data_IF_893375147029
#
_entry.id   IF_893375147029
#
_cell.length_a   1.000
_cell.length_b   1.000
_cell.length_c   1.000
_cell.angle_alpha   90.00
_cell.angle_beta   90.00
_cell.angle_gamma   90.00
#
_symmetry.space_group_name_H-M   'P 1'
#
loop_
_entity.id
_entity.type
_entity.pdbx_description
1 polymer ?
#
# COMPACT_ATOMS: atom_id res chain seq x y z
N UNK A 1 -6.77 3.19 -12.76
CA UNK A 1 -6.21 1.88 -12.48
C UNK A 1 -6.66 2.11 -10.63
N UNK A 2 -7.84 1.86 -9.88
CA UNK A 2 -8.07 2.12 -8.64
C UNK A 2 -7.17 0.73 -7.77
N UNK A 3 -7.23 0.01 -8.64
CA UNK A 3 -6.51 -1.21 -7.38
C UNK A 3 -5.42 -1.92 -8.11
N UNK A 4 -4.68 -2.43 -7.75
CA UNK A 4 -3.55 -3.22 -8.16
C UNK A 4 -2.93 -4.87 -7.90
N UNK A 5 -4.24 -5.19 -7.17
CA UNK A 5 -3.73 -6.50 -6.19
C UNK A 5 -4.26 -7.83 -7.05
N UNK A 6 -3.71 -8.35 -8.21
CA UNK A 6 -4.06 -9.13 -9.26
C UNK A 6 -4.09 -8.83 -10.55
N UNK A 7 -3.31 -9.84 -11.22
CA UNK A 7 -3.43 -9.62 -12.64
C UNK A 7 -4.61 -9.78 -12.80
N UNK A 8 -5.99 -9.91 -13.06
CA UNK A 8 -7.06 -9.61 -13.14
C UNK A 8 -7.05 -7.61 -13.79
N UNK A 9 -6.77 -7.07 -12.75
CA UNK A 9 -6.81 -5.76 -12.48
C UNK A 9 -5.31 -5.16 -13.69
N UNK A 10 -4.97 -5.72 -14.31
CA UNK A 10 -3.84 -5.74 -15.48
C UNK A 10 -5.36 -5.65 -17.08
N UNK A 11 -5.14 -4.70 -17.52
CA UNK A 11 -6.11 -4.31 -18.55
C UNK A 11 -5.61 -5.17 -19.98
N UNK A 12 -4.27 -4.97 -20.08
CA UNK A 12 -3.38 -5.29 -21.10
C UNK A 12 -2.08 -6.12 -20.36
N UNK A 13 -2.40 -7.29 -20.40
CA UNK A 13 -0.90 -7.89 -19.30
C UNK A 13 0.40 -8.05 -20.09
N UNK A 14 -0.19 -8.25 -21.72
CA UNK A 14 0.88 -7.63 -22.55
C UNK A 14 1.81 -6.82 -22.82
N UNK A 15 1.26 -5.77 -22.60
CA UNK A 15 1.61 -3.97 -23.10
C UNK A 15 2.37 -3.92 -21.70
N UNK A 16 1.72 -4.35 -20.63
CA UNK A 16 2.69 -4.09 -18.81
C UNK A 16 4.12 -4.94 -19.03
N UNK A 17 4.19 -6.44 -19.56
CA UNK A 17 5.31 -6.18 -19.35
C UNK A 17 6.20 -5.99 -20.41
N UNK A 18 5.71 -5.72 -21.54
CA UNK A 18 6.54 -4.60 -22.89
C UNK A 18 7.09 -3.47 -21.99
N UNK A 19 6.38 -2.80 -21.30
CA UNK A 19 6.75 -1.47 -20.16
C UNK A 19 8.01 -1.89 -19.18
N UNK A 20 7.58 -2.81 -18.67
CA UNK A 20 8.81 -3.31 -17.66
C UNK A 20 9.46 -3.66 -18.07
N UNK A 21 9.88 -4.28 -19.05
CA UNK A 21 11.46 -4.05 -19.88
C UNK A 21 11.77 -3.31 -20.54
N UNK A 22 11.11 -2.29 -20.99
CA UNK A 22 11.37 -1.04 -21.15
C UNK A 22 12.08 -0.09 -20.17
N UNK A 23 11.51 -0.18 -19.15
CA UNK A 23 11.79 0.44 -17.34
C UNK A 23 13.18 -0.35 -16.88
N UNK A 24 13.24 -1.35 -17.11
CA UNK A 24 14.38 -2.42 -16.77
C UNK A 24 15.92 -2.21 -17.47
N UNK A 25 15.45 -1.65 -18.92
CA UNK A 25 16.49 -1.33 -19.86
C UNK A 25 16.83 0.46 -19.06
N UNK A 26 16.11 1.67 -18.99
CA UNK A 26 16.08 2.52 -18.60
C UNK A 26 15.36 3.09 -17.20
N UNK A 27 15.71 2.70 -16.49
CA UNK A 27 15.04 2.87 -14.95
C UNK A 27 14.81 4.53 -14.68
N UNK A 28 15.12 5.14 -15.35
CA UNK A 28 14.69 7.01 -15.34
C UNK A 28 14.07 7.23 -16.37
N UNK A 29 13.66 6.37 -17.37
CA UNK A 29 12.90 6.66 -18.43
C UNK A 29 11.31 7.58 -18.17
N UNK A 30 10.98 7.58 -16.98
CA UNK A 30 9.66 7.92 -16.37
C UNK A 30 9.97 8.80 -15.39
N UNK A 31 10.78 9.04 -14.67
CA UNK A 31 11.13 9.98 -13.81
C UNK A 31 10.37 11.28 -13.60
N UNK A 32 10.09 11.73 -14.71
CA UNK A 32 8.51 12.78 -14.88
C UNK A 32 7.50 12.39 -14.12
N UNK A 33 7.25 10.99 -14.35
CA UNK A 33 5.58 10.60 -13.96
C UNK A 33 5.49 10.93 -12.44
N UNK A 34 6.44 10.74 -11.83
CA UNK A 34 6.09 10.55 -10.55
C UNK A 34 6.26 11.84 -9.52
N UNK A 35 7.08 13.18 -10.58
CA UNK A 35 7.72 13.98 -9.52
C UNK A 35 5.83 14.81 -9.14
N UNK A 36 6.73 15.46 -7.97
CA UNK A 36 5.21 15.83 -7.01
C UNK A 36 4.59 14.93 -6.19
N UNK A 37 4.65 13.59 -6.71
CA UNK A 37 3.69 12.49 -6.25
C UNK A 37 4.19 11.76 -5.09
N UNK A 38 3.89 11.28 -3.95
CA UNK A 38 3.90 10.45 -3.06
C UNK A 38 3.22 9.26 -3.42
N UNK A 39 3.84 8.06 -3.07
CA UNK A 39 3.74 6.89 -2.79
C UNK A 39 4.13 6.39 -1.08
N UNK A 40 2.72 6.01 -0.65
CA UNK A 40 2.76 5.66 0.85
C UNK A 40 2.71 4.66 1.00
N UNK A 41 4.06 3.63 1.66
CA UNK A 41 4.46 2.21 1.83
C UNK A 41 3.68 1.73 3.28
N UNK A 42 2.63 0.75 3.46
CA UNK A 42 2.25 0.72 4.72
C UNK A 42 2.29 -1.08 4.97
N UNK A 43 2.93 -1.04 6.39
CA UNK A 43 3.28 -2.39 6.55
C UNK A 43 3.07 -3.02 8.22
N UNK A 44 2.24 -4.25 7.47
CA UNK A 44 1.47 -4.71 9.10
C UNK A 44 2.24 -5.71 9.06
N UNK A 45 3.22 -6.56 8.57
CA UNK A 45 4.27 -7.40 8.34
C UNK A 45 5.66 -6.82 7.49
N UNK A 46 6.51 -7.02 8.29
CA UNK A 46 7.90 -6.98 8.20
C UNK A 46 8.46 -6.90 6.59
N UNK A 47 9.37 -6.40 6.34
CA UNK A 47 9.49 -6.87 4.36
C UNK A 47 10.80 -6.23 4.29
N UNK A 48 11.85 -6.89 4.20
CA UNK A 48 12.91 -6.09 3.56
C UNK A 48 13.38 -5.73 2.21
N UNK A 49 13.46 -6.85 1.28
CA UNK A 49 13.14 -6.80 -0.07
C UNK A 49 11.82 -6.24 -0.66
N UNK A 50 10.60 -6.32 -0.25
CA UNK A 50 9.63 -4.92 -0.78
C UNK A 50 9.62 -4.20 -0.40
N UNK A 51 9.98 -3.60 0.68
CA UNK A 51 10.62 -2.24 1.09
C UNK A 51 11.87 -1.52 0.09
N UNK A 52 12.74 -2.16 0.41
CA UNK A 52 14.30 -1.84 -0.64
C UNK A 52 13.55 -1.53 -1.86
N UNK A 53 12.90 -2.57 -2.80
CA UNK A 53 12.82 -2.55 -4.16
C UNK A 53 11.17 -1.94 -4.51
N UNK A 54 10.61 -1.33 -3.48
CA UNK A 54 9.18 -0.74 -3.98
C UNK A 54 9.69 0.88 -3.33
N UNK A 55 10.73 1.00 -2.40
CA UNK A 55 10.95 2.44 -2.61
C UNK A 55 12.07 3.05 -3.81
N UNK A 56 12.83 2.39 -3.98
CA UNK A 56 13.95 2.65 -5.18
C UNK A 56 13.11 2.52 -6.59
N UNK A 57 12.13 1.57 -6.76
CA UNK A 57 11.02 1.91 -7.99
C UNK A 57 10.67 3.43 -7.94
N UNK A 58 9.73 3.42 -6.61
CA UNK A 58 9.19 4.76 -6.49
C UNK A 58 10.40 6.18 -6.56
N UNK A 59 11.34 6.14 -6.50
CA UNK A 59 12.31 7.03 -6.29
C UNK A 59 13.18 7.28 -7.50
N UNK A 60 12.74 5.98 -8.60
CA UNK A 60 13.66 6.23 -9.69
C UNK A 60 12.28 6.63 -10.90
N UNK A 61 11.09 6.72 -10.74
CA UNK A 61 10.10 7.30 -10.97
C UNK A 61 10.15 8.76 -10.64
N UNK A 62 10.80 9.28 -9.72
CA UNK A 62 11.03 10.83 -9.29
C UNK A 62 9.89 11.10 -8.25
N UNK A 63 9.01 9.91 -7.48
CA UNK A 63 8.09 9.90 -6.23
C UNK A 63 9.23 10.26 -4.92
N UNK A 64 8.59 11.16 -4.19
CA UNK A 64 8.45 10.77 -2.54
C UNK A 64 7.95 9.81 -2.13
N UNK A 65 8.96 9.40 -1.06
CA UNK A 65 8.18 8.15 -0.54
C UNK A 65 7.90 8.20 0.94
N UNK A 66 7.06 7.75 1.45
CA UNK A 66 6.52 7.52 2.84
C UNK A 66 6.24 6.14 3.91
N UNK A 67 7.03 5.80 4.60
CA UNK A 67 7.18 4.20 5.27
C UNK A 67 6.51 4.01 6.27
N UNK A 68 4.87 3.46 6.57
CA UNK A 68 4.37 3.16 7.78
C UNK A 68 4.99 1.87 8.23
N UNK A 69 5.12 1.49 9.24
CA UNK A 69 4.90 0.17 10.11
C UNK A 69 3.65 0.15 10.73
N UNK A 70 2.95 -0.34 10.93
CA UNK A 70 1.70 -0.54 11.92
C UNK A 70 2.45 -1.45 12.94
N UNK A 71 1.89 -0.88 14.10
CA UNK A 71 2.33 -1.91 15.41
C UNK A 71 3.16 -1.80 15.77
N UNK A 72 4.17 -1.31 14.82
CA UNK A 72 6.11 -1.02 15.38
C UNK A 72 6.40 0.13 16.06
N UNK A 73 6.71 0.35 17.18
CA UNK A 73 7.00 1.55 17.21
C UNK A 73 5.74 2.36 18.21
N UNK A 74 5.57 3.83 18.71
CA UNK A 74 5.11 4.22 19.48
C UNK A 74 3.36 4.47 19.12
N UNK A 75 3.22 4.64 17.69
CA UNK A 75 1.95 4.53 17.16
C UNK A 75 1.31 2.78 16.78
N UNK A 76 -0.25 2.57 17.54
CA UNK A 76 -0.75 1.45 17.28
C UNK A 76 -2.09 1.47 16.54
N UNK A 77 -1.99 1.06 15.92
CA UNK A 77 -3.71 0.90 15.74
C UNK A 77 -4.35 -0.05 15.73
N UNK A 78 -5.72 0.34 16.06
CA UNK A 78 -7.09 -0.63 16.08
C UNK A 78 -7.33 -1.61 14.74
N UNK A 79 -7.72 -2.74 14.89
CA UNK A 79 -7.68 -3.20 13.28
C UNK A 79 -8.98 -3.86 13.11
N UNK A 80 -9.59 -4.52 14.70
CA UNK A 80 -10.63 -5.43 14.77
C UNK A 80 -11.85 -4.38 14.98
N UNK A 81 -12.88 -4.57 14.15
CA UNK A 81 -13.88 -3.60 13.69
C UNK A 81 -15.48 -4.29 15.20
N UNK A 82 -15.90 -3.28 15.58
CA UNK A 82 -16.41 -2.61 16.60
C UNK A 82 -16.01 -3.25 17.96
N UNK A 83 -14.99 -2.92 18.39
CA UNK A 83 -13.94 -2.53 19.53
C UNK A 83 -14.60 -1.30 20.18
N UNK A 84 -14.59 -1.21 21.71
CA UNK A 84 -14.79 -0.06 21.95
C UNK A 84 -13.50 0.32 22.29
N UNK A 85 -12.86 1.96 21.54
CA UNK A 85 -11.71 2.33 21.75
C UNK A 85 -11.46 2.85 23.43
N UNK A 86 -11.14 2.12 24.35
CA UNK A 86 -10.66 2.12 25.74
C UNK A 86 -9.71 1.58 26.20
N UNK A 87 -8.93 0.86 25.32
CA UNK A 87 -7.23 0.33 24.97
C UNK A 87 -6.12 1.51 24.96
N UNK A 88 -5.05 0.18 24.69
CA UNK A 88 -3.71 1.00 24.41
C UNK A 88 -3.59 1.49 23.23
N UNK A 89 -4.53 1.35 22.10
CA UNK A 89 -4.24 1.71 20.72
C UNK A 89 -5.20 3.30 20.63
N UNK A 90 -4.58 4.42 20.20
CA UNK A 90 -5.39 5.52 20.24
C UNK A 90 -6.15 5.94 18.91
N UNK A 91 -5.77 5.10 17.86
CA UNK A 91 -7.06 5.02 16.72
C UNK A 91 -7.26 4.06 16.02
N UNK A 92 -8.57 3.73 15.44
CA UNK A 92 -8.82 2.69 14.65
C UNK A 92 -8.19 2.84 12.82
N UNK A 93 -7.80 2.26 12.46
CA UNK A 93 -7.30 1.78 11.34
C UNK A 93 -8.28 2.41 10.09
N UNK A 94 -9.49 2.30 10.29
CA UNK A 94 -10.87 2.72 9.11
C UNK A 94 -11.06 4.56 9.47
N UNK A 95 -10.45 5.28 10.55
CA UNK A 95 -10.15 6.66 10.69
C UNK A 95 -9.73 6.83 10.01
N UNK A 96 -7.74 5.95 10.51
CA UNK A 96 -6.74 6.64 10.01
C UNK A 96 -6.35 6.68 8.28
N UNK A 97 -7.49 5.33 7.69
CA UNK A 97 -7.11 4.94 6.05
C UNK A 97 -6.98 6.82 5.23
N UNK A 98 -8.30 7.51 5.58
CA UNK A 98 -8.51 8.23 4.77
C UNK A 98 -7.72 9.20 5.30
N UNK A 99 -7.22 9.44 6.46
CA UNK A 99 -5.99 10.76 6.50
C UNK A 99 -4.93 10.54 6.10
N UNK A 100 -4.21 8.95 6.05
CA UNK A 100 -3.03 8.81 5.50
C UNK A 100 -3.22 8.72 3.54
N UNK A 101 -4.71 8.57 3.12
CA UNK A 101 -5.12 9.25 2.40
C UNK A 101 -4.75 10.91 1.16
N UNK A 102 -5.04 11.73 2.60
CA UNK A 102 -4.67 13.17 2.11
C UNK A 102 -3.42 13.06 2.13
N UNK A 103 -2.25 12.43 2.50
CA UNK A 103 -0.76 12.77 2.29
C UNK A 103 0.43 12.07 1.26
N UNK A 104 -1.18 11.28 0.49
CA UNK A 104 -0.26 10.51 -0.69
C UNK A 104 -1.08 10.55 -1.82
N UNK A 105 -0.38 9.81 -2.52
CA UNK A 105 -1.05 9.68 -3.98
C UNK A 105 -1.26 8.07 -4.54
N UNK A 106 -0.49 7.30 -4.24
CA UNK A 106 -0.68 6.00 -4.27
C UNK A 106 -0.48 5.15 -2.87
N UNK A 107 -1.24 4.40 -2.47
CA UNK A 107 -1.01 3.61 -1.22
C UNK A 107 0.18 2.07 -1.90
N UNK A 108 0.51 1.45 -1.33
CA UNK A 108 1.24 -0.02 -0.97
C UNK A 108 0.86 -0.29 0.19
N UNK A 109 -0.13 -1.89 0.28
CA UNK A 109 -0.27 -2.19 1.45
C UNK A 109 0.29 -3.50 1.50
N UNK A 110 0.93 -3.89 2.60
CA UNK A 110 1.75 -5.25 2.87
C UNK A 110 0.65 -5.80 4.20
N UNK A 111 -0.44 -6.74 4.02
CA UNK A 111 -0.47 -7.23 5.07
C UNK A 111 -0.66 -9.17 4.66
N UNK A 112 -0.34 -9.84 5.49
CA UNK A 112 -0.23 -11.54 5.57
C UNK A 112 -1.92 -11.44 5.92
N UNK A 113 -1.93 -12.90 6.04
CA UNK A 113 -3.08 -13.83 6.45
C UNK A 113 -3.11 -14.24 8.03
N UNK A 114 -3.94 -13.83 8.49
CA UNK A 114 -3.59 -13.98 10.40
C UNK A 114 -3.90 -15.70 10.99
N UNK A 115 -4.42 -16.13 9.76
CA UNK A 115 -4.95 -17.46 9.88
C UNK A 115 -5.86 -17.81 11.47
N UNK A 116 -6.61 -16.62 11.75
CA UNK A 116 -7.45 -16.90 12.68
C UNK A 116 -8.94 -17.15 12.14
N UNK A 117 -9.37 -16.51 10.86
CA UNK A 117 -10.71 -16.71 10.51
C UNK A 117 -10.21 -16.49 8.66
N UNK A 118 -10.50 -18.39 8.42
CA UNK A 118 -10.43 -18.09 6.68
C UNK A 118 -11.02 -17.36 5.91
N UNK A 119 -12.21 -17.06 6.65
CA UNK A 119 -13.23 -16.05 5.49
C UNK A 119 -12.49 -14.80 5.56
N UNK A 120 -11.74 -14.05 6.63
CA UNK A 120 -11.51 -12.69 6.83
C UNK A 120 -10.25 -12.70 5.90
N UNK A 121 -9.14 -13.71 5.96
CA UNK A 121 -8.10 -14.03 5.30
C UNK A 121 -8.30 -14.25 3.92
N UNK A 122 -9.08 -14.98 3.32
CA UNK A 122 -9.69 -14.99 1.84
C UNK A 122 -10.21 -13.88 1.30
N UNK A 123 -10.73 -12.89 2.10
CA UNK A 123 -11.36 -11.72 1.56
C UNK A 123 -10.34 -10.26 1.53
N UNK A 124 -9.32 -10.94 2.30
CA UNK A 124 -8.00 -9.64 2.21
C UNK A 124 -8.20 -8.10 3.11
N UNK A 125 -9.12 -8.24 4.26
CA UNK A 125 -9.97 -7.24 4.91
C UNK A 125 -9.62 -6.37 4.81
N UNK A 126 -8.26 -6.27 5.30
CA UNK A 126 -7.11 -5.09 5.76
C UNK A 126 -6.92 -4.24 4.21
N UNK A 127 -6.76 -5.29 3.16
CA UNK A 127 -5.89 -4.53 1.40
C UNK A 127 -7.80 -3.74 1.17
N UNK A 128 -8.57 -4.28 1.32
CA UNK A 128 -10.01 -4.27 0.80
C UNK A 128 -10.60 -2.78 1.90
N UNK A 129 -10.27 -2.41 2.78
CA UNK A 129 -10.59 -1.07 3.82
C UNK A 129 -9.63 0.03 2.85
N UNK A 130 -8.78 -0.89 3.21
CA UNK A 130 -7.64 0.56 1.82
C UNK A 130 -8.27 1.11 1.14
N UNK A 131 -9.03 0.12 -0.01
CA UNK A 131 -9.12 0.40 -1.32
C UNK A 131 -10.87 0.96 -1.38
N UNK A 132 -11.12 0.80 -0.10
CA UNK A 132 -12.73 1.54 -0.13
C UNK A 132 -12.88 2.52 0.60
N UNK A 133 -11.62 2.95 1.70
CA UNK A 133 -11.41 4.10 2.76
C UNK A 133 -10.48 5.52 1.99
N UNK A 134 -9.65 5.01 1.25
CA UNK A 134 -8.23 5.60 1.12
C UNK A 134 -8.35 7.16 -0.14
N UNK A 135 -9.31 6.42 -0.97
CA UNK A 135 -9.51 7.89 -2.17
C UNK A 135 -8.67 7.88 -3.19
N UNK A 136 -7.33 6.77 -2.52
CA UNK A 136 -6.60 6.67 -3.31
C UNK A 136 -6.18 5.31 -4.11
N UNK A 137 -5.30 5.24 -4.83
CA UNK A 137 -5.11 3.90 -5.69
C UNK A 137 -4.29 3.00 -4.86
N UNK A 138 -5.16 1.69 -4.94
CA UNK A 138 -4.21 0.85 -4.01
C UNK A 138 -3.51 -0.19 -4.74
#
# INVERSE_FOLDING_TARGET
>A
MKKFTCVQDIGNLKAALDEAFEIKKDRFKYVELGRNKTLMMIFFNSSLRTRLSTQKAATNLGMNVIVLDINQGAWKLETERGVIMDGDKPEHLLEAIPVMGCYCDIIGVRSFARFENKEDDYNEVIINQFIQHSGRPV
#
